data_IF_930611454894
#
_entry.id   IF_930611454894
#
_cell.length_a   1.000
_cell.length_b   1.000
_cell.length_c   1.000
_cell.angle_alpha   90.00
_cell.angle_beta   90.00
_cell.angle_gamma   90.00
#
_symmetry.space_group_name_H-M   'P 1'
#
loop_
_entity.id
_entity.type
_entity.pdbx_description
1 polymer ?
#
# COMPACT_ATOMS: atom_id res chain seq x y z
N UNK A 1 -34.44 32.55 20.64
CA UNK A 1 -34.54 31.16 20.01
C UNK A 1 -33.82 31.24 18.52
N UNK A 2 -33.32 29.66 18.99
CA UNK A 2 -32.12 29.18 18.19
C UNK A 2 -31.61 29.74 16.71
N UNK A 3 -30.49 30.21 16.63
CA UNK A 3 -30.05 29.81 14.96
C UNK A 3 -29.20 28.45 14.85
N UNK A 4 -30.07 27.65 13.77
CA UNK A 4 -29.55 26.36 13.43
C UNK A 4 -29.22 26.81 11.47
N UNK A 5 -27.51 27.19 11.83
CA UNK A 5 -26.65 25.62 11.47
C UNK A 5 -27.03 25.08 10.30
N UNK A 6 -25.92 25.40 8.98
CA UNK A 6 -25.85 24.65 8.32
C UNK A 6 -24.23 25.34 7.28
N UNK A 7 -23.47 25.33 8.05
CA UNK A 7 -21.92 25.63 7.90
C UNK A 7 -21.31 24.82 7.67
N UNK A 8 -20.45 24.48 6.67
CA UNK A 8 -19.22 23.42 6.41
C UNK A 8 -19.36 22.27 5.73
N UNK A 9 -20.04 21.79 4.43
CA UNK A 9 -19.54 21.31 3.38
C UNK A 9 -17.96 21.95 3.16
N UNK A 10 -16.93 21.89 3.91
CA UNK A 10 -15.22 22.32 3.60
C UNK A 10 -14.85 20.64 2.59
N UNK A 11 -14.36 21.00 1.46
CA UNK A 11 -14.08 20.77 0.48
C UNK A 11 -12.58 19.16 1.35
N UNK A 12 -12.80 18.23 1.09
CA UNK A 12 -11.95 17.22 1.17
C UNK A 12 -10.87 17.51 0.05
N UNK A 13 -10.41 18.31 0.38
CA UNK A 13 -9.01 18.80 -1.07
C UNK A 13 -7.59 19.44 -0.19
N UNK A 14 -7.16 18.74 0.27
CA UNK A 14 -5.73 18.77 0.47
C UNK A 14 -5.37 17.31 1.73
N UNK A 15 -5.38 16.11 1.08
CA UNK A 15 -4.87 15.40 1.82
C UNK A 15 -3.48 15.35 1.82
N UNK A 16 -2.98 15.70 2.93
CA UNK A 16 -1.44 15.20 3.86
C UNK A 16 -1.09 14.08 3.47
N UNK A 17 -0.60 13.38 2.33
CA UNK A 17 -0.35 11.85 2.43
C UNK A 17 0.31 11.53 3.14
N UNK A 18 0.61 11.05 4.23
CA UNK A 18 2.04 11.15 5.07
C UNK A 18 3.22 10.41 4.14
N UNK A 19 4.04 11.64 4.88
CA UNK A 19 5.60 11.92 4.01
C UNK A 19 6.41 9.96 5.10
N UNK A 20 5.80 9.98 5.70
CA UNK A 20 6.74 8.84 6.57
C UNK A 20 5.65 7.95 7.23
N UNK A 21 5.94 6.30 6.84
CA UNK A 21 5.69 5.13 7.58
C UNK A 21 5.40 5.62 9.35
N UNK A 22 4.46 5.42 9.64
CA UNK A 22 4.33 5.31 11.19
C UNK A 22 5.25 3.94 11.83
N UNK A 23 5.82 4.07 12.88
CA UNK A 23 6.65 2.91 13.77
C UNK A 23 5.93 2.05 13.41
N UNK A 24 4.49 1.78 13.69
CA UNK A 24 4.32 0.37 13.59
C UNK A 24 4.13 -0.55 12.27
N UNK A 25 3.73 -0.03 10.88
CA UNK A 25 3.74 -0.27 10.09
C UNK A 25 5.33 -0.43 9.77
N UNK A 26 6.35 0.43 9.58
CA UNK A 26 7.58 0.32 9.55
C UNK A 26 8.15 -0.77 10.23
N UNK A 27 7.89 -1.45 11.43
CA UNK A 27 8.04 -2.05 11.86
C UNK A 27 8.02 -3.55 11.43
N UNK A 28 6.75 -3.78 11.09
CA UNK A 28 6.37 -5.03 10.66
C UNK A 28 6.23 -4.77 8.70
N UNK A 29 6.63 -4.08 8.46
CA UNK A 29 7.36 -4.52 7.25
C UNK A 29 8.93 -4.58 7.10
N UNK A 30 10.06 -4.20 7.96
CA UNK A 30 10.95 -4.89 8.40
C UNK A 30 11.14 -6.31 8.65
N UNK A 31 10.06 -6.41 9.05
CA UNK A 31 10.19 -7.76 10.61
C UNK A 31 9.84 -8.77 9.56
N UNK A 32 8.76 -9.05 8.19
CA UNK A 32 7.61 -9.63 7.83
C UNK A 32 7.85 -9.45 5.98
N UNK A 33 9.11 -8.83 5.43
CA UNK A 33 9.32 -8.52 3.94
C UNK A 33 10.19 -9.74 3.80
N UNK A 34 10.86 -9.84 2.33
CA UNK A 34 11.23 -10.65 2.61
C UNK A 34 13.05 -10.05 1.97
N UNK A 35 13.96 -10.58 3.48
CA UNK A 35 15.05 -9.84 3.20
C UNK A 35 15.74 -10.50 1.86
N UNK A 36 15.89 -11.55 1.65
CA UNK A 36 16.39 -12.58 0.37
C UNK A 36 15.37 -12.69 -0.30
N UNK A 37 15.56 -12.41 -2.15
CA UNK A 37 15.21 -12.85 -2.98
C UNK A 37 13.67 -12.26 -3.47
N UNK A 38 13.03 -12.55 -4.08
CA UNK A 38 11.75 -11.50 -4.77
C UNK A 38 10.26 -12.06 -4.27
N UNK A 39 9.78 -10.77 -3.74
CA UNK A 39 8.30 -10.72 -3.42
C UNK A 39 7.65 -10.42 -5.14
N UNK A 40 6.53 -11.86 -5.09
CA UNK A 40 5.94 -11.79 -6.14
C UNK A 40 4.42 -11.38 -5.98
N UNK A 41 4.01 -10.50 -7.58
CA UNK A 41 2.66 -9.64 -7.00
C UNK A 41 2.07 -11.14 -6.93
N UNK A 42 0.56 -10.78 -6.35
CA UNK A 42 -0.54 -11.72 -6.48
C UNK A 42 -1.08 -11.83 -7.53
N UNK A 43 -1.65 -11.30 -8.12
CA UNK A 43 -2.52 -11.48 -9.75
C UNK A 43 -1.55 -12.37 -11.05
N UNK A 44 -0.25 -12.76 -10.98
CA UNK A 44 0.50 -12.54 -12.11
C UNK A 44 2.03 -13.06 -11.77
N UNK A 45 2.40 -13.52 -10.70
CA UNK A 45 3.44 -13.66 -10.07
C UNK A 45 4.51 -12.99 -10.60
N UNK A 46 4.70 -12.12 -10.65
CA UNK A 46 5.96 -10.65 -11.08
C UNK A 46 6.49 -10.95 -10.39
N UNK A 47 7.95 -10.92 -10.43
CA UNK A 47 9.10 -11.16 -9.18
C UNK A 47 9.26 -9.08 -9.06
N UNK A 48 9.90 -8.64 -7.78
CA UNK A 48 9.79 -7.61 -6.79
C UNK A 48 10.82 -7.80 -5.71
N UNK A 49 12.19 -7.07 -6.11
CA UNK A 49 13.03 -7.11 -5.12
C UNK A 49 12.78 -5.80 -4.21
N UNK A 50 12.72 -5.96 -2.77
CA UNK A 50 13.22 -5.10 -2.36
C UNK A 50 14.25 -4.88 -1.04
N UNK A 51 14.82 -3.92 -2.28
CA UNK A 51 16.09 -3.36 -1.21
C UNK A 51 16.72 -2.38 -1.12
N UNK A 52 15.14 -1.91 0.10
CA UNK A 52 15.60 -1.29 1.05
C UNK A 52 14.19 -1.13 1.98
N UNK A 53 14.12 -0.50 3.32
CA UNK A 53 12.72 -0.80 4.05
C UNK A 53 13.12 0.74 4.84
N UNK A 54 12.83 1.82 4.61
CA UNK A 54 12.67 3.27 5.01
C UNK A 54 11.84 3.89 5.37
N UNK A 55 11.76 5.00 6.26
CA UNK A 55 10.89 6.05 6.80
C UNK A 55 9.90 6.34 5.69
N UNK A 56 10.44 6.72 4.31
CA UNK A 56 10.34 7.39 3.92
C UNK A 56 9.41 6.61 2.68
N UNK A 57 9.58 5.40 3.27
CA UNK A 57 8.97 3.75 2.34
C UNK A 57 9.68 2.85 1.86
N UNK A 58 9.49 1.71 1.22
CA UNK A 58 10.28 1.37 0.04
C UNK A 58 11.22 1.34 -1.08
N UNK A 59 12.33 1.01 -1.30
CA UNK A 59 12.56 1.01 -2.85
C UNK A 59 12.65 -0.51 -3.00
N UNK A 60 12.03 -0.41 -4.50
CA UNK A 60 11.64 -1.71 -4.90
C UNK A 60 12.15 -1.78 -6.39
N UNK A 61 12.82 -3.27 -6.81
CA UNK A 61 13.38 -3.35 -8.34
C UNK A 61 12.42 -4.23 -9.10
N UNK A 62 12.41 -4.14 -9.71
CA UNK A 62 10.91 -5.21 -10.91
C UNK A 62 12.16 -5.50 -12.44
N UNK A 63 11.65 -6.57 -12.58
CA UNK A 63 12.42 -7.54 -14.28
C UNK A 63 12.89 -6.32 -14.53
N UNK A 64 11.95 -5.60 -15.05
CA UNK A 64 12.15 -4.46 -16.06
C UNK A 64 13.15 -3.31 -15.45
N UNK A 65 13.14 -2.87 -14.41
CA UNK A 65 14.19 -2.19 -13.47
C UNK A 65 15.84 -2.32 -13.87
N UNK A 66 15.69 -3.71 -13.41
CA UNK A 66 16.81 -4.42 -13.35
C UNK A 66 17.70 -4.36 -14.65
N UNK A 67 16.66 -4.82 -15.66
CA UNK A 67 17.02 -5.13 -17.25
C UNK A 67 16.90 -3.98 -18.09
N UNK A 68 17.01 -2.71 -17.37
CA UNK A 68 17.05 -1.38 -17.83
C UNK A 68 18.28 -0.61 -17.32
N UNK A 69 18.62 -0.75 -16.04
CA UNK A 69 19.43 -0.66 -15.04
C UNK A 69 19.38 1.13 -14.81
N UNK A 70 17.51 1.01 -14.15
CA UNK A 70 17.47 2.38 -13.68
C UNK A 70 17.25 2.32 -12.36
N UNK A 71 17.56 0.94 -11.53
CA UNK A 71 18.08 0.98 -9.98
C UNK A 71 16.59 0.65 -9.70
N UNK A 72 16.83 0.53 -8.46
CA UNK A 72 15.13 0.46 -7.41
C UNK A 72 14.41 1.63 -7.17
N UNK A 73 12.97 1.40 -7.55
CA UNK A 73 12.13 2.03 -7.73
C UNK A 73 11.49 2.61 -6.04
N UNK A 74 11.09 3.86 -6.36
CA UNK A 74 10.27 4.62 -5.07
C UNK A 74 9.21 4.02 -5.24
N UNK A 75 8.68 3.10 -3.84
CA UNK A 75 7.21 3.31 -3.43
C UNK A 75 7.13 4.29 -2.17
N UNK A 76 6.37 5.07 -2.38
CA UNK A 76 6.13 6.32 -1.22
C UNK A 76 5.49 5.70 0.05
N UNK A 77 6.10 6.08 1.31
CA UNK A 77 5.36 5.56 2.77
C UNK A 77 3.61 5.63 2.45
N UNK A 78 3.06 6.76 1.94
CA UNK A 78 1.61 7.21 1.69
C UNK A 78 0.87 6.20 1.10
N UNK A 79 1.44 5.32 -0.13
CA UNK A 79 0.44 4.38 -0.61
C UNK A 79 0.39 2.65 -0.09
N UNK A 80 1.19 3.13 1.46
CA UNK A 80 1.70 2.07 2.24
C UNK A 80 0.31 2.13 3.49
N UNK A 81 0.57 3.48 3.79
CA UNK A 81 -0.16 3.58 4.59
C UNK A 81 -0.97 3.81 4.48
N UNK A 82 -1.76 4.62 3.62
CA UNK A 82 -2.89 4.79 3.34
C UNK A 82 -3.62 3.08 2.86
N UNK A 83 -2.69 2.07 2.45
CA UNK A 83 -3.33 0.94 1.94
C UNK A 83 -3.68 0.19 3.25
N UNK A 84 -2.94 0.12 3.93
CA UNK A 84 -3.21 0.01 5.38
C UNK A 84 -4.13 0.05 6.37
N UNK A 85 -4.58 1.33 6.57
CA UNK A 85 -5.43 2.48 7.24
C UNK A 85 -6.68 1.58 6.33
N UNK A 86 -6.80 1.77 5.14
CA UNK A 86 -8.18 0.66 4.31
C UNK A 86 -8.27 -0.22 4.79
N UNK A 87 -6.99 -1.40 4.41
CA UNK A 87 -7.28 -2.88 4.82
C UNK A 87 -7.58 -2.87 6.53
N UNK A 88 -7.04 -2.39 7.55
CA UNK A 88 -7.44 -2.76 8.76
C UNK A 88 -8.70 -1.73 9.56
N UNK A 89 -8.98 -0.88 8.82
CA UNK A 89 -10.33 -0.17 9.01
C UNK A 89 -11.44 -0.81 8.60
N UNK A 90 -11.30 -1.26 7.41
CA UNK A 90 -13.25 -1.99 6.74
C UNK A 90 -12.51 -3.42 6.58
N UNK A 91 -11.41 -4.39 7.47
CA UNK A 91 -11.23 -5.56 7.33
C UNK A 91 -11.54 -6.25 5.93
N UNK A 92 -11.29 -5.49 4.54
CA UNK A 92 -11.01 -5.28 3.70
C UNK A 92 -10.42 -4.41 2.18
N UNK A 93 -9.63 -5.24 1.36
CA UNK A 93 -9.18 -3.88 0.34
C UNK A 93 -8.93 -5.17 -0.97
N UNK A 94 -9.29 -4.27 -1.77
CA UNK A 94 -9.31 -4.19 -3.55
C UNK A 94 -7.99 -3.70 -3.98
N UNK A 95 -7.29 -3.85 -4.60
CA UNK A 95 -6.35 -3.41 -5.63
C UNK A 95 -7.18 -2.76 -6.98
N UNK A 96 -8.52 -2.70 -6.84
CA UNK A 96 -9.29 -1.98 -7.83
C UNK A 96 -9.70 -0.26 -7.19
N UNK A 97 -9.66 -0.67 -5.48
CA UNK A 97 -10.30 0.65 -4.81
C UNK A 97 -8.90 1.51 -4.88
N UNK A 98 -7.64 0.77 -4.23
CA UNK A 98 -6.22 1.31 -4.76
C UNK A 98 -6.09 1.86 -6.09
N UNK A 99 -6.54 1.12 -7.17
CA UNK A 99 -6.54 1.99 -8.39
C UNK A 99 -7.42 3.30 -8.92
N UNK A 100 -8.42 3.43 -8.60
CA UNK A 100 -9.34 4.33 -8.48
C UNK A 100 -8.88 6.05 -8.23
N UNK A 101 -9.25 6.37 -9.56
CA UNK A 101 -8.34 7.63 -9.92
C UNK A 101 -9.09 8.84 -8.72
N UNK A 102 -10.41 8.75 -8.36
CA UNK A 102 -11.31 9.68 -7.68
C UNK A 102 -11.79 9.19 -5.75
N UNK A 103 -10.11 8.00 -5.60
CA UNK A 103 -9.79 8.37 -3.75
C UNK A 103 -8.17 8.20 -4.04
N UNK A 104 -7.52 7.11 -4.42
CA UNK A 104 -6.27 6.64 -3.85
C UNK A 104 -5.15 6.61 -4.92
N UNK A 105 -5.31 6.98 -6.51
CA UNK A 105 -4.62 6.37 -7.62
C UNK A 105 -3.02 5.75 -7.27
N UNK A 106 -3.24 4.41 -6.77
CA UNK A 106 -2.13 3.80 -6.52
C UNK A 106 -1.70 2.76 -7.78
N UNK A 107 -0.80 3.80 -8.59
CA UNK A 107 -0.41 2.94 -9.50
C UNK A 107 0.63 1.68 -9.58
N UNK A 108 1.07 1.23 -8.34
CA UNK A 108 1.48 0.33 -7.82
C UNK A 108 1.09 -1.13 -7.21
N UNK A 109 -0.61 -0.68 -6.61
CA UNK A 109 -1.03 -1.29 -5.65
C UNK A 109 -1.30 -2.55 -5.70
N UNK A 110 -0.69 -3.63 -7.47
CA UNK A 110 -0.45 -4.74 -7.20
C UNK A 110 0.69 -5.32 -6.16
N UNK A 111 1.98 -4.59 -6.21
CA UNK A 111 2.80 -4.70 -5.29
C UNK A 111 2.36 -4.40 -3.93
N UNK A 112 2.11 -3.12 -3.88
CA UNK A 112 1.41 -2.87 -2.52
C UNK A 112 0.79 -3.62 -1.50
N UNK A 113 -0.64 -4.74 -2.47
CA UNK A 113 -1.16 -5.64 -2.08
C UNK A 113 -0.19 -7.04 -1.10
N UNK A 114 0.46 -7.01 -2.22
CA UNK A 114 1.80 -7.87 -2.29
C UNK A 114 2.74 -7.80 -1.03
N UNK A 115 2.58 -6.77 -0.83
CA UNK A 115 3.45 -6.19 0.75
C UNK A 115 2.63 -6.53 1.73
N UNK A 116 1.51 -5.98 1.65
CA UNK A 116 0.51 -5.94 3.01
C UNK A 116 0.65 -7.52 3.24
N UNK A 117 0.15 -8.66 2.05
CA UNK A 117 -0.33 -9.69 1.74
C UNK A 117 0.81 -10.75 3.33
N UNK A 118 2.26 -9.77 3.12
CA UNK A 118 3.14 -10.77 3.87
C UNK A 118 3.33 -10.57 5.47
N UNK A 119 1.89 -9.27 6.08
CA UNK A 119 2.13 -8.80 7.24
C UNK A 119 1.06 -9.61 8.47
N UNK A 120 1.57 -10.26 9.39
CA UNK A 120 0.73 -10.47 10.36
C UNK A 120 -0.98 -10.04 10.24
N UNK A 121 -1.94 -11.20 10.04
CA UNK A 121 -3.48 -10.49 10.46
C UNK A 121 -4.06 -10.99 8.57
N UNK A 122 -3.21 -10.36 7.82
CA UNK A 122 -3.72 -10.22 6.27
C UNK A 122 -4.13 -11.71 5.69
N UNK A 123 -4.74 -11.57 5.03
CA UNK A 123 -4.99 -13.32 4.55
C UNK A 123 -5.27 -12.31 2.76
N UNK A 124 -5.32 -13.22 1.74
CA UNK A 124 -4.96 -13.40 0.82
C UNK A 124 -6.56 -13.80 0.05
N UNK A 125 -7.73 -13.53 -0.11
CA UNK A 125 -8.52 -13.80 0.04
C UNK A 125 -9.11 -14.14 -1.67
N UNK A 126 -8.91 -13.21 -2.48
CA UNK A 126 -8.99 -13.43 -4.14
C UNK A 126 -7.65 -12.93 -5.06
N UNK A 127 -7.39 -13.39 -6.04
CA UNK A 127 -5.97 -13.14 -6.76
C UNK A 127 -6.22 -12.54 -8.19
N UNK A 128 -8.06 -12.14 -8.48
CA UNK A 128 -8.94 -11.44 -9.52
C UNK A 128 -9.99 -10.89 -9.15
N UNK A 129 -10.44 -9.93 -9.04
CA UNK A 129 -9.51 -8.67 -8.39
C UNK A 129 -8.52 -9.54 -7.49
N UNK A 130 -7.48 -8.84 -7.13
CA UNK A 130 -6.60 -8.82 -6.03
C UNK A 130 -7.65 -8.50 -4.47
N UNK A 131 -8.08 -9.23 -3.52
CA UNK A 131 -8.56 -8.63 -2.42
C UNK A 131 -7.68 -9.73 -1.22
N UNK A 132 -7.76 -8.92 -0.30
CA UNK A 132 -7.05 -8.70 0.63
C UNK A 132 -7.90 -8.95 2.00
N UNK A 133 -7.87 -9.27 2.82
CA UNK A 133 -8.70 -9.30 4.04
C UNK A 133 -8.26 -9.31 5.85
N UNK A 134 -8.50 -8.49 6.35
CA UNK A 134 -7.62 -8.18 7.55
C UNK A 134 -8.72 -8.77 9.20
N UNK A 135 -7.69 -9.75 9.78
CA UNK A 135 -8.55 -10.74 11.25
C UNK A 135 -8.00 -10.29 12.26
N UNK A 136 -7.41 -9.17 12.26
CA UNK A 136 -6.03 -8.87 13.21
C UNK A 136 -7.09 -7.67 14.36
#
# INVERSE_FOLDING_TARGET
MYPSRGNKCQALSVINQPNRLNTELLTLLRDYLPRTGPLHTLANGKPNWVTAIEDDGLRVETEKSRATGMGPQHVPAWMLEVAWERLTTQGTLTNRELLAADDLNIKRSSFVCAALACLPGVAVASLRPITLTYDG
#
